data_IF_388343964220
#
_entry.id   IF_388343964220
#
_cell.length_a   1.000
_cell.length_b   1.000
_cell.length_c   1.000
_cell.angle_alpha   90.00
_cell.angle_beta   90.00
_cell.angle_gamma   90.00
#
_symmetry.space_group_name_H-M   'P 1'
#
loop_
_entity.id
_entity.type
_entity.pdbx_description
1 polymer ?
#
# COMPACT_ATOMS: atom_id res chain seq x y z
N UNK A 1 -21.72 -4.30 -27.02
CA UNK A 1 -20.73 -4.33 -27.57
C UNK A 1 -19.83 -3.54 -26.79
N UNK A 2 -18.05 -4.33 -27.38
CA UNK A 2 -17.23 -3.61 -27.01
C UNK A 2 -16.47 -2.88 -27.80
N UNK A 3 -16.76 -1.56 -27.67
CA UNK A 3 -16.47 -0.36 -28.62
C UNK A 3 -14.55 -0.58 -28.81
N UNK A 4 -14.20 -0.91 -27.56
CA UNK A 4 -12.70 -0.60 -27.80
C UNK A 4 -11.79 -2.05 -28.51
N UNK A 5 -12.31 -3.16 -29.49
CA UNK A 5 -11.58 -4.06 -30.17
C UNK A 5 -11.33 -3.07 -31.51
N UNK A 6 -12.53 -2.36 -31.98
CA UNK A 6 -12.97 -1.91 -33.27
C UNK A 6 -11.54 -0.01 -33.74
N UNK A 7 -9.97 -0.99 -34.01
CA UNK A 7 -8.97 -0.07 -34.16
C UNK A 7 -9.11 1.08 -35.29
N UNK A 8 -10.15 1.03 -36.11
CA UNK A 8 -10.58 2.18 -37.14
C UNK A 8 -11.50 2.97 -36.39
N UNK A 9 -12.44 2.85 -35.72
CA UNK A 9 -13.12 3.31 -34.70
C UNK A 9 -12.06 4.20 -34.06
N UNK A 10 -11.10 4.18 -33.14
CA UNK A 10 -10.29 4.52 -32.60
C UNK A 10 -9.63 5.49 -33.02
N UNK A 11 -9.06 5.39 -34.19
CA UNK A 11 -8.56 6.53 -35.59
C UNK A 11 -9.25 7.52 -35.51
N UNK A 12 -10.44 7.15 -35.64
CA UNK A 12 -11.30 8.19 -36.03
C UNK A 12 -11.79 9.12 -34.79
N UNK A 13 -11.76 8.74 -33.59
CA UNK A 13 -11.93 9.43 -32.22
C UNK A 13 -10.46 9.67 -31.77
N UNK A 14 -9.65 9.56 -33.00
CA UNK A 14 -8.04 10.45 -32.36
C UNK A 14 -8.29 12.07 -32.66
N UNK A 15 -9.18 12.49 -31.30
CA UNK A 15 -9.15 13.79 -31.47
C UNK A 15 -7.54 14.37 -31.15
N UNK A 16 -7.55 15.10 -31.87
CA UNK A 16 -5.92 15.56 -31.88
C UNK A 16 -5.57 16.56 -30.60
N UNK A 17 -5.39 15.59 -29.70
CA UNK A 17 -4.32 15.78 -28.37
C UNK A 17 -3.47 15.46 -28.25
N UNK A 18 -3.02 14.59 -29.17
CA UNK A 18 -1.58 14.29 -29.17
C UNK A 18 -0.42 15.31 -30.37
N UNK A 19 -0.90 16.39 -31.13
CA UNK A 19 -0.48 17.38 -31.73
C UNK A 19 0.55 18.22 -30.82
N UNK A 20 1.97 18.81 -31.36
CA UNK A 20 2.32 20.19 -30.65
C UNK A 20 1.83 21.37 -30.94
N UNK A 21 1.84 21.80 -29.85
CA UNK A 21 1.03 22.79 -29.50
C UNK A 21 -0.20 23.03 -28.33
N UNK A 22 -0.90 21.83 -28.18
CA UNK A 22 -1.90 21.38 -26.75
C UNK A 22 -1.06 21.21 -25.78
N UNK A 23 -1.25 22.64 -25.23
CA UNK A 23 -0.62 23.57 -23.82
C UNK A 23 -2.01 23.35 -23.08
N UNK A 24 -2.69 22.52 -23.17
CA UNK A 24 -4.34 22.39 -22.06
C UNK A 24 -3.27 21.81 -20.46
N UNK A 25 -3.92 22.48 -19.41
CA UNK A 25 -3.48 21.74 -18.30
C UNK A 25 -4.46 20.35 -17.40
N UNK A 26 -4.87 20.14 -18.50
CA UNK A 26 -5.49 18.91 -18.01
C UNK A 26 -4.88 17.69 -18.20
N UNK A 27 -3.81 17.34 -18.29
CA UNK A 27 -2.27 16.68 -18.22
C UNK A 27 -2.29 16.44 -16.21
N UNK A 28 -1.81 17.90 -15.79
CA UNK A 28 -1.88 17.94 -14.22
C UNK A 28 -3.16 17.93 -13.27
N UNK A 29 -3.91 17.65 -14.00
CA UNK A 29 -5.36 17.68 -12.75
C UNK A 29 -5.90 16.32 -12.55
N UNK A 30 -5.16 15.59 -13.53
CA UNK A 30 -5.33 13.75 -13.12
C UNK A 30 -3.96 13.09 -12.46
N UNK A 31 -3.25 13.92 -12.32
CA UNK A 31 -1.41 13.12 -12.40
C UNK A 31 -1.19 12.18 -11.07
N UNK A 32 -1.91 12.82 -9.96
CA UNK A 32 -1.17 12.03 -8.80
C UNK A 32 -1.25 10.57 -8.34
N UNK A 33 -2.33 9.69 -9.22
CA UNK A 33 -2.24 8.54 -9.48
C UNK A 33 -1.30 7.60 -9.86
N UNK A 34 -0.53 8.76 -10.37
CA UNK A 34 0.86 7.92 -11.53
C UNK A 34 1.96 8.21 -9.94
N UNK A 35 2.84 9.06 -9.48
CA UNK A 35 3.42 9.59 -8.56
C UNK A 35 2.91 8.81 -7.06
N UNK A 36 1.75 8.28 -7.08
CA UNK A 36 1.00 7.85 -5.47
C UNK A 36 1.46 6.00 -5.82
N UNK A 37 1.42 5.53 -6.78
CA UNK A 37 1.05 4.37 -7.25
C UNK A 37 2.87 3.66 -7.32
N UNK A 38 3.36 4.83 -7.96
CA UNK A 38 5.18 4.88 -8.32
C UNK A 38 6.30 5.21 -6.73
N UNK A 39 5.63 5.81 -6.12
CA UNK A 39 6.34 7.01 -5.01
C UNK A 39 7.61 6.09 -4.23
N UNK A 40 7.95 4.80 -4.30
CA UNK A 40 9.00 4.31 -4.06
C UNK A 40 10.35 4.58 -4.94
N UNK A 41 9.87 4.43 -5.73
CA UNK A 41 10.78 4.52 -7.28
C UNK A 41 10.92 6.14 -7.88
N UNK A 42 11.16 6.84 -7.11
CA UNK A 42 11.39 8.45 -8.20
C UNK A 42 11.67 8.33 -9.27
N UNK A 43 12.86 7.60 -9.63
CA UNK A 43 12.50 8.09 -11.22
C UNK A 43 11.47 7.37 -12.16
N UNK A 44 11.45 6.06 -11.90
CA UNK A 44 10.33 5.45 -12.27
C UNK A 44 9.06 6.57 -12.49
N UNK A 45 8.48 6.93 -10.91
CA UNK A 45 7.44 8.04 -10.93
C UNK A 45 7.55 9.27 -11.88
N UNK A 46 8.62 9.59 -11.87
CA UNK A 46 8.64 11.08 -12.33
C UNK A 46 8.61 10.63 -14.00
N UNK A 47 8.91 9.50 -14.20
CA UNK A 47 9.12 9.25 -15.99
C UNK A 47 7.38 8.66 -16.22
N UNK A 48 7.14 7.86 -15.57
CA UNK A 48 5.87 7.85 -15.52
C UNK A 48 4.52 8.74 -15.77
N UNK A 49 4.92 9.93 -14.82
CA UNK A 49 4.34 10.75 -14.95
C UNK A 49 4.27 11.84 -16.30
N UNK A 50 5.28 11.97 -16.74
CA UNK A 50 5.64 12.18 -18.01
C UNK A 50 4.65 11.70 -18.83
N UNK A 51 4.93 10.21 -19.02
CA UNK A 51 3.98 9.59 -20.03
C UNK A 51 2.48 9.63 -20.16
N UNK A 52 2.05 9.16 -18.58
CA UNK A 52 0.77 10.10 -18.40
C UNK A 52 0.31 10.92 -18.86
N UNK A 53 0.91 12.34 -19.09
CA UNK A 53 0.29 13.55 -19.61
C UNK A 53 0.69 13.49 -21.32
N UNK A 54 1.30 12.76 -21.93
CA UNK A 54 1.43 12.23 -23.29
C UNK A 54 0.40 11.58 -23.80
N UNK A 55 -0.43 10.84 -23.00
CA UNK A 55 -1.43 10.27 -23.30
C UNK A 55 -2.97 10.89 -23.91
N UNK A 56 -2.73 12.23 -23.72
CA UNK A 56 -3.70 13.14 -24.81
C UNK A 56 -3.27 14.73 -24.45
N UNK A 57 -2.23 14.68 -23.96
CA UNK A 57 -1.07 16.29 -24.37
C UNK A 57 -0.15 16.06 -25.00
N UNK A 58 0.22 15.79 -26.81
CA UNK A 58 1.87 15.78 -26.49
C UNK A 58 2.69 16.55 -26.75
N UNK A 59 2.41 17.94 -26.39
CA UNK A 59 3.22 18.93 -25.86
C UNK A 59 4.35 18.88 -25.00
N UNK A 60 5.84 19.21 -25.36
CA UNK A 60 7.21 18.93 -24.35
C UNK A 60 6.78 19.49 -22.93
N UNK A 61 5.83 20.58 -22.76
CA UNK A 61 6.24 21.51 -21.90
C UNK A 61 4.83 20.58 -21.12
N UNK A 62 4.31 19.86 -21.73
CA UNK A 62 2.68 19.19 -21.05
C UNK A 62 3.50 17.75 -20.05
N UNK A 63 4.38 17.15 -20.99
CA UNK A 63 5.22 16.26 -20.51
C UNK A 63 6.16 16.41 -19.32
N UNK A 64 7.14 17.88 -19.71
CA UNK A 64 8.19 17.75 -18.35
C UNK A 64 7.00 18.52 -17.22
N UNK A 65 5.99 19.33 -17.24
CA UNK A 65 5.26 19.53 -16.68
C UNK A 65 4.82 18.68 -15.51
N UNK A 66 4.57 17.76 -15.78
CA UNK A 66 3.98 16.24 -15.53
C UNK A 66 5.35 16.15 -14.44
N UNK A 67 6.39 15.64 -14.86
CA UNK A 67 7.41 15.53 -14.61
C UNK A 67 7.98 15.78 -13.05
N UNK A 68 8.00 17.08 -13.38
CA UNK A 68 8.33 18.41 -12.47
C UNK A 68 7.29 17.55 -11.24
N UNK A 69 5.75 17.92 -11.50
CA UNK A 69 4.89 17.72 -10.95
C UNK A 69 5.11 16.50 -9.67
N UNK A 70 4.80 15.03 -11.02
CA UNK A 70 5.00 14.36 -10.03
C UNK A 70 6.48 14.00 -8.80
N UNK A 71 7.36 14.48 -9.57
CA UNK A 71 8.66 14.76 -8.80
C UNK A 71 8.17 15.61 -7.00
N UNK A 72 7.54 16.43 -7.09
CA UNK A 72 7.37 17.55 -6.41
C UNK A 72 6.00 16.69 -5.29
N UNK A 73 5.48 15.70 -5.83
CA UNK A 73 4.61 14.80 -5.63
C UNK A 73 5.37 13.45 -4.26
N UNK A 74 6.11 12.88 -4.92
CA UNK A 74 6.99 12.01 -4.42
C UNK A 74 7.65 12.47 -3.35
N UNK A 75 8.41 13.64 -3.49
CA UNK A 75 9.46 13.96 -2.28
C UNK A 75 8.52 14.40 -1.50
N UNK A 76 7.31 15.09 -1.27
CA UNK A 76 6.31 15.33 -0.42
C UNK A 76 5.86 14.01 0.50
N UNK A 77 5.95 12.79 -0.64
CA UNK A 77 5.17 11.22 0.21
C UNK A 77 6.40 10.57 0.64
N UNK A 78 7.88 11.30 0.12
CA UNK A 78 8.97 10.45 1.02
C UNK A 78 9.20 11.66 2.14
N UNK A 79 8.40 12.54 2.70
CA UNK A 79 8.92 13.32 3.82
C UNK A 79 9.59 14.48 3.87
N UNK A 80 9.68 15.19 2.56
CA UNK A 80 10.55 16.40 2.28
C UNK A 80 9.97 17.31 3.02
N UNK A 81 10.77 18.59 3.68
CA UNK A 81 9.89 19.36 4.06
C UNK A 81 9.59 20.59 2.74
N UNK A 82 8.38 21.37 3.39
CA UNK A 82 8.18 22.74 2.39
C UNK A 82 8.87 23.46 1.78
N UNK A 83 9.92 23.73 2.64
CA UNK A 83 11.36 24.08 1.97
C UNK A 83 12.11 23.99 1.00
N UNK A 84 12.43 22.59 1.35
CA UNK A 84 13.05 21.57 0.29
C UNK A 84 12.09 21.52 -0.58
N UNK A 85 10.77 21.24 -1.10
CA UNK A 85 10.07 20.78 -2.21
C UNK A 85 10.05 22.59 -2.90
N UNK A 86 10.25 23.22 -1.89
CA UNK A 86 10.26 25.01 -2.80
C UNK A 86 11.67 25.58 -3.24
N UNK A 87 12.28 24.73 -2.97
CA UNK A 87 13.65 25.25 -3.20
C UNK A 87 13.95 25.49 -4.34
N UNK A 88 14.57 26.20 -5.36
CA UNK A 88 15.48 26.65 -6.26
C UNK A 88 16.17 25.89 -6.95
N UNK A 89 16.88 24.96 -5.81
CA UNK A 89 17.63 23.51 -5.82
C UNK A 89 16.92 22.53 -6.29
N UNK A 90 15.71 22.92 -5.85
CA UNK A 90 15.32 21.00 -5.99
C UNK A 90 15.27 20.21 -6.94
N UNK A 91 15.16 20.34 -8.55
CA UNK A 91 15.20 20.09 -9.26
C UNK A 91 16.61 19.61 -9.49
N UNK A 92 17.50 20.18 -9.43
CA UNK A 92 19.12 20.01 -9.74
C UNK A 92 19.40 18.79 -8.88
N UNK A 93 19.11 19.25 -7.44
CA UNK A 93 19.51 18.20 -6.52
C UNK A 93 18.91 16.97 -6.65
N UNK A 94 17.77 17.04 -6.88
CA UNK A 94 16.69 15.65 -7.64
C UNK A 94 17.06 15.36 -9.16
N UNK A 95 18.06 15.44 -9.97
CA UNK A 95 18.74 15.43 -11.60
C UNK A 95 18.54 13.94 -11.50
N UNK A 96 18.44 12.88 -10.69
CA UNK A 96 18.69 11.91 -11.03
C UNK A 96 17.50 11.24 -11.17
N UNK A 97 16.37 11.74 -10.77
CA UNK A 97 15.35 11.50 -10.64
C UNK A 97 14.44 11.56 -12.85
N UNK A 98 15.35 12.43 -12.93
CA UNK A 98 14.25 13.26 -14.23
C UNK A 98 15.58 12.50 -15.48
N UNK A 99 16.51 11.29 -15.43
CA UNK A 99 17.32 10.71 -16.56
C UNK A 99 18.42 11.22 -16.97
N UNK A 100 17.78 11.24 -18.55
CA UNK A 100 18.74 12.12 -19.09
C UNK A 100 18.22 13.55 -19.69
N UNK A 101 16.91 13.43 -20.12
CA UNK A 101 16.16 14.81 -20.87
C UNK A 101 15.84 15.77 -19.49
N UNK A 102 16.31 16.86 -19.75
CA UNK A 102 16.60 18.44 -19.29
C UNK A 102 14.84 18.49 -19.25
N UNK A 103 14.68 19.38 -18.44
CA UNK A 103 12.92 20.08 -18.19
C UNK A 103 13.20 21.28 -19.12
N UNK A 104 11.98 20.82 -20.32
CA UNK A 104 11.99 22.67 -20.91
C UNK A 104 11.80 23.82 -20.17
N UNK A 105 12.55 24.83 -20.88
CA UNK A 105 13.08 26.18 -19.84
C UNK A 105 11.71 26.49 -19.50
N UNK A 106 10.54 26.88 -19.83
CA UNK A 106 9.81 27.46 -18.99
C UNK A 106 9.16 26.63 -17.86
N UNK A 107 9.17 25.42 -17.91
CA UNK A 107 8.99 24.46 -16.75
C UNK A 107 10.15 24.49 -15.41
N UNK A 108 11.25 24.40 -16.42
CA UNK A 108 12.30 24.94 -15.38
C UNK A 108 12.34 26.26 -14.55
N UNK A 109 11.99 27.45 -15.00
CA UNK A 109 11.48 28.20 -14.87
C UNK A 109 10.93 28.24 -13.39
N UNK A 110 9.91 27.47 -13.60
CA UNK A 110 8.44 27.30 -12.36
C UNK A 110 9.55 26.85 -11.46
N UNK A 111 10.57 25.57 -11.72
CA UNK A 111 11.12 25.03 -10.86
C UNK A 111 12.38 25.69 -10.11
N UNK A 112 12.58 26.94 -10.60
CA UNK A 112 13.23 27.84 -10.31
C UNK A 112 13.10 28.91 -9.31
N UNK A 113 11.95 29.24 -8.96
CA UNK A 113 10.67 29.68 -8.54
C UNK A 113 10.22 31.16 -9.13
N UNK A 114 9.19 30.93 -10.60
CA UNK A 114 8.53 32.01 -10.83
C UNK A 114 7.10 32.69 -10.50
N UNK A 115 6.68 31.13 -9.38
CA UNK A 115 5.50 31.74 -8.90
C UNK A 115 5.61 32.36 -7.31
N UNK A 116 7.06 32.29 -7.12
CA UNK A 116 7.23 33.14 -5.34
C UNK A 116 7.32 34.84 -5.54
N UNK A 117 5.89 34.75 -5.82
CA UNK A 117 5.32 36.38 -5.96
C UNK A 117 4.07 36.70 -4.82
N UNK A 118 4.66 37.46 -4.06
CA UNK A 118 4.02 38.16 -2.95
C UNK A 118 2.75 38.74 -3.07
N UNK A 119 2.13 39.24 -4.03
CA UNK A 119 0.50 39.84 -4.16
C UNK A 119 -0.02 38.58 -5.41
N UNK A 120 -0.07 37.56 -5.77
CA UNK A 120 -0.25 36.60 -6.65
C UNK A 120 -1.08 37.02 -8.13
N UNK A 121 -2.36 37.19 -8.08
CA UNK A 121 -2.77 37.99 -9.26
C UNK A 121 -2.13 39.63 -9.38
N UNK A 122 -1.81 39.97 -8.43
CA UNK A 122 -1.55 41.79 -9.04
C UNK A 122 -0.11 41.54 -9.78
N UNK A 123 0.71 40.27 -9.10
CA UNK A 123 1.74 40.44 -9.63
C UNK A 123 2.21 39.30 -10.92
N UNK A 124 1.14 39.16 -11.44
CA UNK A 124 0.55 38.45 -12.62
C UNK A 124 0.63 36.72 -12.93
N UNK A 125 0.63 36.19 -11.14
CA UNK A 125 -0.09 34.62 -11.65
C UNK A 125 -1.39 34.64 -11.99
N UNK A 126 -1.20 33.82 -13.16
CA UNK A 126 -2.51 33.41 -13.49
C UNK A 126 -2.82 31.70 -13.81
N UNK A 127 -3.90 31.43 -13.12
CA UNK A 127 -4.43 30.21 -13.77
C UNK A 127 -5.03 29.71 -14.57
N UNK A 128 -4.46 29.98 -15.65
CA UNK A 128 -5.59 29.82 -17.10
C UNK A 128 -5.26 28.17 -17.34
N UNK A 129 -5.77 28.21 -18.43
CA UNK A 129 -5.96 27.08 -19.37
C UNK A 129 -4.41 26.44 -19.58
N UNK A 130 -3.23 27.14 -19.73
CA UNK A 130 -2.38 26.82 -20.43
C UNK A 130 -1.15 26.15 -19.12
N UNK A 131 -0.42 24.73 -19.19
CA UNK A 131 0.23 24.18 -18.30
C UNK A 131 1.09 24.34 -17.10
N UNK A 132 1.96 25.85 -18.36
CA UNK A 132 3.16 26.12 -17.46
C UNK A 132 1.94 27.37 -16.49
N UNK A 133 1.54 27.94 -16.25
CA UNK A 133 0.38 28.61 -16.12
C UNK A 133 -0.25 28.26 -14.55
N UNK A 134 -1.07 27.27 -15.01
CA UNK A 134 -1.56 26.54 -14.26
C UNK A 134 -0.70 25.48 -13.13
N UNK A 135 0.59 25.08 -13.15
CA UNK A 135 1.29 24.65 -12.77
C UNK A 135 1.94 25.71 -11.51
N UNK A 136 2.42 27.17 -12.00
CA UNK A 136 3.32 28.08 -11.75
C UNK A 136 2.00 28.61 -10.48
N UNK A 137 0.90 28.84 -11.01
CA UNK A 137 -0.72 29.16 -10.18
C UNK A 137 -0.86 28.67 -8.73
N UNK A 138 -0.74 26.91 -8.99
CA UNK A 138 -0.80 25.99 -7.99
C UNK A 138 0.08 25.83 -6.91
N UNK A 139 1.30 26.44 -7.62
CA UNK A 139 2.81 26.32 -6.92
C UNK A 139 2.83 27.42 -5.90
N UNK A 140 2.18 28.98 -6.41
CA UNK A 140 2.08 30.10 -6.21
C UNK A 140 1.22 30.07 -4.41
N UNK A 141 0.07 28.83 -4.82
CA UNK A 141 -0.92 28.85 -3.77
C UNK A 141 -0.45 27.75 -2.86
N UNK A 142 0.30 26.75 -3.18
CA UNK A 142 1.56 25.84 -1.98
C UNK A 142 2.49 26.82 -1.06
N UNK A 143 3.07 27.27 -2.08
CA UNK A 143 4.06 28.28 -1.49
C UNK A 143 3.55 29.98 -0.40
N UNK A 144 2.39 30.10 -0.93
CA UNK A 144 1.89 31.49 -0.31
C UNK A 144 0.93 30.90 0.77
N UNK A 145 0.74 29.89 1.09
CA UNK A 145 -0.25 28.95 2.74
C UNK A 145 0.91 29.43 3.66
N UNK A 146 0.32 29.25 4.76
CA UNK A 146 0.77 29.56 5.92
C UNK A 146 0.52 27.79 6.79
N UNK A 147 1.12 27.26 5.82
CA UNK A 147 1.07 25.87 7.04
C UNK A 147 -0.22 24.67 7.01
N UNK A 148 -1.19 25.16 6.18
CA UNK A 148 -2.88 25.42 6.11
C UNK A 148 -3.47 24.64 5.39
N UNK A 149 -3.28 23.79 4.71
CA UNK A 149 -4.01 23.20 3.25
C UNK A 149 -5.69 24.47 2.78
N UNK A 150 -6.56 24.33 3.98
CA UNK A 150 -7.52 25.19 3.82
C UNK A 150 -7.30 26.44 3.28
N UNK A 151 -6.01 26.90 3.72
CA UNK A 151 -5.48 28.72 3.14
C UNK A 151 -5.06 28.57 1.82
N UNK A 152 -4.04 27.62 1.51
CA UNK A 152 -3.83 27.42 0.30
C UNK A 152 -4.80 26.75 -0.73
N UNK A 153 -6.11 26.40 -0.39
CA UNK A 153 -7.25 25.99 -1.15
C UNK A 153 -7.66 27.27 -1.82
N UNK A 154 -8.01 27.87 -0.44
CA UNK A 154 -8.35 29.25 -1.19
C UNK A 154 -7.83 30.16 -1.57
N UNK A 155 -6.37 30.09 -1.36
CA UNK A 155 -5.71 31.20 -2.05
C UNK A 155 -5.83 30.74 -3.45
N UNK A 156 -5.56 29.13 -4.01
CA UNK A 156 -5.87 28.72 -5.50
C UNK A 156 -7.06 28.88 -6.38
N UNK A 157 -8.36 28.62 -5.40
CA UNK A 157 -9.68 29.35 -5.56
C UNK A 157 -9.95 31.03 -6.15
N UNK A 158 -8.87 31.74 -5.00
CA UNK A 158 -9.17 32.71 -5.02
C UNK A 158 -8.32 33.89 -6.61
N UNK A 159 -7.48 32.72 -7.25
CA UNK A 159 -6.46 33.21 -8.20
C UNK A 159 -8.02 34.13 -9.69
N UNK A 160 -9.12 33.11 -9.76
CA UNK A 160 -9.73 33.34 -10.65
C UNK A 160 -9.27 32.60 -11.66
N UNK A 161 -9.46 32.51 -12.83
CA UNK A 161 -9.66 31.91 -14.04
C UNK A 161 -10.03 30.86 -13.87
N UNK A 162 -9.20 29.70 -14.65
CA UNK A 162 -9.95 28.27 -13.98
C UNK A 162 -9.66 27.84 -12.83
N UNK A 163 -10.57 28.41 -12.21
CA UNK A 163 -9.96 27.87 -10.32
C UNK A 163 -10.39 26.42 -10.12
N UNK A 164 -11.20 25.59 -10.39
CA UNK A 164 -11.31 24.35 -10.88
C UNK A 164 -9.97 23.58 -10.98
N UNK A 165 -9.33 23.35 -11.98
CA UNK A 165 -8.30 23.30 -12.28
C UNK A 165 -6.78 23.68 -11.40
N UNK A 166 -6.82 24.92 -10.97
CA UNK A 166 -5.83 25.23 -10.20
C UNK A 166 -6.03 24.63 -8.83
N UNK A 167 -7.35 24.73 -8.29
CA UNK A 167 -7.38 24.10 -6.85
C UNK A 167 -7.20 22.71 -7.06
N UNK A 168 -7.39 21.96 -7.84
CA UNK A 168 -7.59 19.93 -7.95
C UNK A 168 -6.09 20.21 -8.11
N UNK A 169 -5.03 21.02 -9.03
CA UNK A 169 -3.44 20.59 -9.18
C UNK A 169 -3.33 20.87 -7.88
N UNK A 170 -3.34 21.95 -6.86
CA UNK A 170 -2.78 22.32 -5.29
C UNK A 170 -3.16 21.11 -4.53
N UNK A 171 -4.32 20.54 -4.68
CA UNK A 171 -5.17 19.75 -3.97
C UNK A 171 -3.90 18.57 -3.92
N UNK A 172 -3.91 18.46 -4.94
CA UNK A 172 -2.63 16.86 -5.42
C UNK A 172 -1.57 17.08 -4.78
N UNK A 173 -0.95 17.80 -4.80
CA UNK A 173 0.92 18.41 -4.16
C UNK A 173 0.49 19.03 -2.60
N UNK A 174 -0.67 19.59 -1.88
CA UNK A 174 -0.51 19.77 -0.76
C UNK A 174 -1.98 18.79 -0.11
N UNK A 175 -2.60 17.85 -0.45
CA UNK A 175 -3.16 16.70 -0.04
C UNK A 175 -1.91 15.68 0.38
N UNK A 176 -0.85 15.51 -0.75
CA UNK A 176 0.60 14.62 -0.28
C UNK A 176 1.67 14.73 0.50
N UNK A 177 1.74 16.29 0.84
CA UNK A 177 2.12 16.93 2.23
C UNK A 177 1.39 17.05 2.66
N UNK A 178 0.96 17.75 3.51
CA UNK A 178 -0.31 17.99 4.81
C UNK A 178 -0.82 16.47 4.87
N UNK A 179 -0.97 15.34 4.16
CA UNK A 179 -2.00 14.60 4.51
C UNK A 179 -3.42 14.42 5.05
N UNK A 180 -4.17 12.84 4.54
CA UNK A 180 -5.12 12.98 4.93
C UNK A 180 -6.40 13.68 5.97
N UNK A 181 -5.40 13.49 6.90
CA UNK A 181 -5.74 13.95 8.42
C UNK A 181 -5.80 15.57 8.97
N UNK A 182 -5.46 15.84 7.76
CA UNK A 182 -5.08 17.56 8.15
C UNK A 182 -5.90 18.37 7.31
N UNK A 183 -6.89 17.72 6.26
CA UNK A 183 -7.73 18.22 5.37
C UNK A 183 -9.14 18.90 6.17
N UNK A 184 -9.63 19.91 6.16
CA UNK A 184 -10.90 20.39 7.00
C UNK A 184 -12.21 19.38 6.59
N UNK A 185 -12.36 18.54 7.88
CA UNK A 185 -13.68 17.44 7.85
C UNK A 185 -15.03 18.01 7.54
N UNK A 186 -15.06 19.26 7.32
CA UNK A 186 -16.70 19.66 6.67
C UNK A 186 -16.34 19.70 5.43
N UNK A 187 -15.48 20.04 4.62
CA UNK A 187 -14.88 19.49 3.32
C UNK A 187 -14.85 18.70 2.68
N UNK A 188 -14.21 16.95 3.40
CA UNK A 188 -13.87 16.11 3.21
C UNK A 188 -15.47 14.74 3.08
N UNK A 189 -16.51 15.83 4.45
CA UNK A 189 -17.92 15.49 4.42
C UNK A 189 -18.35 15.32 2.92
N UNK A 190 -18.53 16.30 2.68
CA UNK A 190 -19.56 16.50 1.53
C UNK A 190 -19.07 16.38 -0.24
N UNK A 191 -17.79 15.86 -0.26
CA UNK A 191 -16.81 14.95 -1.30
C UNK A 191 -17.97 14.17 -1.81
N UNK A 192 -18.95 14.50 -3.14
CA UNK A 192 -19.85 13.30 -3.56
C UNK A 192 -19.32 12.03 -4.59
N UNK A 193 -17.72 11.90 -4.02
CA UNK A 193 -17.32 10.54 -4.77
C UNK A 193 -16.55 9.71 -3.38
N UNK A 194 -16.69 10.28 -2.40
CA UNK A 194 -15.84 10.39 -1.30
C UNK A 194 -15.59 8.47 -1.33
N UNK A 195 -16.42 7.65 -1.18
CA UNK A 195 -16.75 6.47 -0.77
C UNK A 195 -15.96 5.67 -2.21
N UNK A 196 -15.98 6.16 -3.42
CA UNK A 196 -15.58 5.56 -4.77
C UNK A 196 -13.79 6.23 -4.10
N UNK A 197 -13.72 7.50 -4.28
CA UNK A 197 -11.98 7.66 -3.91
C UNK A 197 -11.52 6.99 -2.98
N UNK A 198 -12.11 6.72 -2.12
CA UNK A 198 -11.77 5.88 -0.78
C UNK A 198 -11.27 4.64 -1.12
N UNK A 199 -12.22 3.90 -1.79
CA UNK A 199 -12.08 2.66 -2.51
C UNK A 199 -10.96 2.36 -3.60
N UNK A 200 -10.98 3.57 -4.42
CA UNK A 200 -9.74 3.55 -5.44
C UNK A 200 -8.51 3.89 -4.58
N UNK A 201 -8.37 4.35 -3.54
CA UNK A 201 -7.30 4.03 -2.57
C UNK A 201 -6.66 2.39 -2.16
N UNK A 202 -5.55 1.93 -2.68
CA UNK A 202 -5.75 0.72 -1.69
C UNK A 202 -5.27 0.43 -0.29
N UNK A 203 -5.26 1.47 0.65
CA UNK A 203 -5.43 1.93 1.60
C UNK A 203 -7.36 1.07 2.43
N UNK A 204 -8.48 1.40 1.15
CA UNK A 204 -9.71 1.94 1.84
C UNK A 204 -10.60 0.41 1.54
N UNK A 205 -10.00 -0.74 1.15
CA UNK A 205 -10.72 -1.54 0.78
C UNK A 205 -11.00 -2.70 2.26
N UNK A 206 -10.56 -1.94 3.02
CA UNK A 206 -10.64 -2.70 4.80
C UNK A 206 -11.35 -2.11 5.82
N UNK A 207 -12.36 -2.57 5.45
CA UNK A 207 -13.37 -1.83 6.78
C UNK A 207 -13.62 -2.76 8.06
N UNK A 208 -12.23 -2.86 8.40
CA UNK A 208 -11.95 -2.74 9.77
C UNK A 208 -11.07 -2.40 10.88
N UNK A 209 -10.38 -1.79 10.26
CA UNK A 209 -9.31 -0.68 10.98
C UNK A 209 -9.34 1.09 10.02
N UNK A 210 -9.88 1.26 10.31
CA UNK A 210 -9.74 2.96 9.92
C UNK A 210 -8.64 3.67 10.93
N UNK A 211 -8.69 3.31 12.20
CA UNK A 211 -7.42 4.16 12.76
C UNK A 211 -6.72 3.24 13.69
N UNK A 212 -5.76 3.66 13.80
CA UNK A 212 -4.46 2.76 14.66
C UNK A 212 -5.23 2.20 16.33
N UNK A 213 -5.11 1.43 16.35
CA UNK A 213 -5.75 1.09 17.60
C UNK A 213 -4.90 2.22 18.99
N UNK A 214 -6.27 2.36 19.87
CA UNK A 214 -5.48 3.04 21.05
C UNK A 214 -4.23 2.14 21.66
N UNK A 215 -3.05 2.52 21.93
CA UNK A 215 -2.04 1.79 22.40
C UNK A 215 -1.89 1.64 23.49
N UNK A 216 -2.46 0.13 24.57
CA UNK A 216 -2.03 -0.05 25.30
C UNK A 216 -0.82 -1.09 25.91
N UNK A 217 -0.21 -0.98 24.98
CA UNK A 217 1.12 -1.44 25.43
C UNK A 217 1.95 -0.60 25.16
N UNK A 218 3.17 0.24 25.99
CA UNK A 218 4.15 0.63 25.80
C UNK A 218 5.00 0.66 25.16
N UNK A 219 5.47 -0.77 25.19
CA UNK A 219 6.97 -1.41 24.83
C UNK A 219 6.69 -1.74 22.87
N UNK A 220 5.29 -2.21 22.71
CA UNK A 220 4.71 -2.27 21.23
C UNK A 220 4.63 -0.93 20.47
N UNK A 221 4.24 -0.03 21.13
CA UNK A 221 3.85 1.15 20.58
C UNK A 221 5.41 1.97 20.41
N UNK A 222 6.66 1.71 21.44
CA UNK A 222 7.80 2.17 21.18
C UNK A 222 8.41 1.73 19.98
N UNK A 223 8.46 0.27 20.00
CA UNK A 223 8.93 -0.91 18.35
C UNK A 223 8.33 -0.01 17.62
N UNK A 224 7.11 0.40 17.06
CA UNK A 224 6.31 1.00 15.89
C UNK A 224 7.04 2.81 16.25
N UNK A 225 6.57 3.60 16.87
CA UNK A 225 6.85 4.36 16.79
C UNK A 225 8.95 4.68 16.22
N UNK A 226 9.90 3.86 16.48
CA UNK A 226 10.99 3.85 16.38
C UNK A 226 11.21 3.47 14.52
N UNK A 227 10.32 3.50 13.83
CA UNK A 227 10.07 3.52 12.11
C UNK A 227 11.23 2.07 12.05
N UNK A 228 11.84 1.17 12.67
CA UNK A 228 12.48 0.09 12.89
C UNK A 228 11.81 -0.86 12.91
N UNK A 229 11.09 -1.85 11.88
CA UNK A 229 10.06 -2.85 11.70
C UNK A 229 11.45 -3.70 10.98
N UNK A 230 12.48 -4.08 11.58
CA UNK A 230 13.45 -5.16 11.09
C UNK A 230 12.87 -6.25 10.28
N UNK A 231 13.71 -7.08 9.59
CA UNK A 231 13.32 -7.88 8.86
C UNK A 231 12.65 -9.22 9.80
N UNK A 232 12.74 -9.70 10.38
CA UNK A 232 12.68 -9.81 12.10
C UNK A 232 12.06 -9.31 13.14
N UNK A 233 10.71 -9.81 13.61
CA UNK A 233 10.33 -9.10 14.75
C UNK A 233 9.87 -10.61 16.35
N UNK A 234 10.35 -10.92 17.12
CA UNK A 234 10.39 -11.33 17.76
C UNK A 234 9.70 -11.04 19.14
N UNK A 235 8.54 -11.28 19.39
CA UNK A 235 7.68 -10.42 20.57
C UNK A 235 6.96 -11.39 21.50
N UNK A 236 8.46 -13.22 21.63
CA UNK A 236 8.46 -14.34 22.72
C UNK A 236 7.72 -13.32 23.81
N UNK A 237 7.10 -14.12 24.84
CA UNK A 237 7.39 -14.07 26.02
C UNK A 237 6.84 -12.46 26.70
N UNK A 238 5.88 -11.50 25.83
CA UNK A 238 5.67 -10.21 25.71
C UNK A 238 4.13 -10.25 26.66
N UNK A 239 3.46 -11.09 27.29
CA UNK A 239 2.14 -11.18 27.89
C UNK A 239 1.06 -10.42 26.83
N UNK A 240 1.43 -10.51 25.35
CA UNK A 240 0.35 -10.05 24.50
C UNK A 240 -0.66 -10.91 24.78
N UNK A 241 -1.79 -10.06 24.43
CA UNK A 241 -2.99 -10.55 24.42
C UNK A 241 -3.93 -9.96 23.09
N UNK A 242 -5.40 -11.00 22.79
CA UNK A 242 -6.05 -10.89 21.56
C UNK A 242 -5.88 -9.26 20.98
N UNK A 243 -6.31 -8.59 21.99
CA UNK A 243 -5.86 -6.94 21.86
C UNK A 243 -4.98 -6.68 20.65
N UNK A 244 -3.85 -6.91 21.67
CA UNK A 244 -2.30 -6.28 20.63
C UNK A 244 -2.48 -6.75 19.29
N UNK A 245 -2.89 -7.99 18.72
CA UNK A 245 -3.04 -8.81 17.76
C UNK A 245 -3.90 -7.51 16.74
N UNK A 246 -5.06 -6.92 16.88
CA UNK A 246 -5.47 -6.15 16.10
C UNK A 246 -4.10 -5.25 15.43
N UNK A 247 -3.83 -4.92 16.82
CA UNK A 247 -2.59 -3.80 16.32
C UNK A 247 -1.48 -4.55 15.43
N UNK A 248 -1.40 -5.63 15.73
CA UNK A 248 -0.13 -6.57 15.00
C UNK A 248 -0.72 -6.78 13.71
N UNK A 249 -2.04 -6.97 13.52
CA UNK A 249 -2.92 -7.10 12.09
C UNK A 249 -2.77 -5.89 11.62
N UNK A 250 -2.79 -4.93 12.06
CA UNK A 250 -3.29 -3.71 11.21
C UNK A 250 -1.71 -3.00 10.70
N UNK A 251 -0.76 -3.43 11.44
CA UNK A 251 0.73 -3.01 11.02
C UNK A 251 1.26 -4.49 9.68
N UNK A 252 0.82 -5.73 10.09
CA UNK A 252 0.87 -6.96 8.88
C UNK A 252 0.29 -6.07 7.63
N UNK A 253 -1.10 -5.66 7.90
CA UNK A 253 -1.93 -4.83 6.89
C UNK A 253 -1.17 -3.21 5.81
N UNK A 254 -0.08 -2.50 6.89
CA UNK A 254 0.66 -1.78 6.32
C UNK A 254 1.35 -2.27 5.13
N UNK A 255 1.84 -1.63 4.05
CA UNK A 255 2.69 -1.82 2.79
C UNK A 255 4.20 -2.02 3.55
N UNK A 256 4.54 -3.18 4.10
CA UNK A 256 5.41 -4.02 4.72
C UNK A 256 6.18 -4.49 4.01
N UNK A 257 7.09 -4.29 3.21
CA UNK A 257 7.66 -5.32 2.25
C UNK A 257 8.68 -6.42 3.23
N UNK A 258 9.42 -5.63 3.59
CA UNK A 258 10.53 -6.12 5.03
C UNK A 258 10.41 -7.30 5.90
N UNK A 259 9.24 -7.65 6.51
CA UNK A 259 8.89 -8.06 7.62
C UNK A 259 8.19 -9.62 6.52
N UNK A 260 9.64 -10.71 7.01
CA UNK A 260 9.47 -11.71 6.62
C UNK A 260 8.99 -12.88 7.69
N UNK A 261 9.34 -12.84 8.75
CA UNK A 261 9.20 -13.95 10.29
C UNK A 261 8.65 -12.98 11.11
N UNK A 262 7.45 -13.62 11.54
CA UNK A 262 7.08 -12.81 12.86
C UNK A 262 6.64 -14.00 13.96
N UNK A 263 7.46 -13.57 15.30
CA UNK A 263 7.24 -14.61 16.39
C UNK A 263 6.86 -14.11 17.21
N UNK A 264 5.64 -14.81 17.64
CA UNK A 264 4.60 -14.26 18.45
C UNK A 264 4.28 -15.20 19.45
N UNK A 265 5.19 -16.13 19.89
CA UNK A 265 5.54 -17.07 20.71
C UNK A 265 5.23 -17.30 22.22
N UNK A 266 4.77 -17.83 23.14
CA UNK A 266 4.79 -17.87 24.98
C UNK A 266 3.87 -16.49 25.09
N UNK A 267 2.41 -15.90 24.38
CA UNK A 267 2.00 -14.96 24.70
C UNK A 267 0.53 -15.27 25.17
N UNK A 268 -0.55 -14.58 25.01
CA UNK A 268 -1.94 -14.69 25.74
C UNK A 268 -2.43 -14.95 24.90
N UNK A 269 -2.32 -14.88 23.13
CA UNK A 269 -3.01 -14.99 22.11
C UNK A 269 -4.11 -16.40 22.14
N UNK A 270 -5.29 -16.08 22.27
CA UNK A 270 -6.88 -16.55 21.99
C UNK A 270 -7.21 -16.56 20.60
N UNK A 271 -8.34 -17.70 20.89
CA UNK A 271 -9.11 -17.01 19.15
C UNK A 271 -9.15 -15.92 18.73
N UNK A 272 -9.42 -14.95 18.89
CA UNK A 272 -9.73 -13.79 18.82
C UNK A 272 -8.38 -12.97 17.89
N UNK A 273 -7.42 -12.90 18.45
CA UNK A 273 -6.23 -12.79 18.25
C UNK A 273 -5.39 -13.69 16.67
N UNK A 274 -5.96 -14.82 16.92
CA UNK A 274 -5.73 -15.51 15.81
C UNK A 274 -6.81 -15.11 14.75
N UNK A 275 -7.97 -14.80 14.80
CA UNK A 275 -8.87 -14.30 14.08
C UNK A 275 -8.50 -13.13 13.33
N UNK A 276 -7.45 -11.94 13.91
CA UNK A 276 -7.26 -10.59 13.60
C UNK A 276 -5.81 -10.75 12.78
N UNK A 277 -4.71 -11.98 13.16
CA UNK A 277 -3.70 -12.23 12.32
C UNK A 277 -4.39 -13.21 10.91
N UNK A 278 -5.51 -13.93 10.71
CA UNK A 278 -5.61 -14.82 10.24
C UNK A 278 -6.40 -13.40 8.90
N UNK A 279 -7.12 -12.29 9.41
CA UNK A 279 -7.48 -11.25 8.33
C UNK A 279 -6.00 -10.62 7.52
N UNK A 280 -5.04 -10.37 8.21
CA UNK A 280 -4.29 -9.59 7.73
C UNK A 280 -3.33 -10.69 6.98
N UNK A 281 -3.12 -11.74 7.47
CA UNK A 281 -2.65 -12.89 6.71
C UNK A 281 -2.66 -13.08 4.80
N UNK A 282 -4.12 -12.92 4.84
CA UNK A 282 -4.87 -13.20 3.80
C UNK A 282 -4.76 -12.19 2.54
N UNK A 283 -4.21 -11.19 3.18
CA UNK A 283 -3.80 -9.84 2.27
C UNK A 283 -1.97 -9.45 2.57
N UNK A 284 -1.77 -9.92 3.21
CA UNK A 284 -0.11 -10.21 3.38
C UNK A 284 0.55 -10.92 2.51
N UNK A 285 1.68 -10.38 1.46
CA UNK A 285 2.33 -11.06 0.80
C UNK A 285 3.46 -11.11 1.41
N UNK A 286 4.37 -10.77 1.96
CA UNK A 286 5.96 -10.74 2.47
C UNK A 286 5.86 -11.95 3.55
N UNK A 287 5.26 -12.17 4.66
CA UNK A 287 5.57 -13.20 5.59
C UNK A 287 5.41 -14.46 5.22
N UNK A 288 6.81 -14.99 5.40
CA UNK A 288 7.00 -16.40 4.56
C UNK A 288 6.81 -17.51 5.84
N UNK A 289 7.07 -17.11 7.86
CA UNK A 289 7.47 -17.29 8.63
C UNK A 289 6.12 -16.61 10.13
N UNK A 290 5.40 -17.71 10.71
CA UNK A 290 4.82 -17.50 11.38
C UNK A 290 5.00 -17.75 12.55
N UNK A 291 5.07 -17.68 13.70
CA UNK A 291 5.03 -18.15 15.28
C UNK A 291 4.45 -18.37 15.62
N UNK A 292 3.13 -19.20 16.51
CA UNK A 292 2.21 -19.04 17.40
C UNK A 292 2.69 -20.10 18.41
N UNK A 293 3.14 -20.36 18.89
CA UNK A 293 3.59 -21.65 19.23
C UNK A 293 3.20 -21.00 20.89
N UNK A 294 3.25 -21.63 22.24
CA UNK A 294 3.01 -21.57 23.08
C UNK A 294 1.97 -20.55 23.51
N UNK A 295 0.69 -20.34 22.89
CA UNK A 295 -0.47 -19.56 23.08
C UNK A 295 -1.83 -20.31 23.86
N UNK A 296 -2.99 -19.91 23.69
CA UNK A 296 -4.13 -20.25 23.82
C UNK A 296 -4.71 -19.72 22.66
N UNK A 297 -4.54 -20.30 21.44
CA UNK A 297 -5.52 -20.66 19.95
C UNK A 297 -6.07 -21.79 20.59
N UNK A 298 -7.74 -21.78 20.17
CA UNK A 298 -8.00 -23.18 20.55
C UNK A 298 -8.93 -23.29 18.85
N UNK A 299 -10.18 -24.36 18.96
CA UNK A 299 -10.55 -24.85 17.31
C UNK A 299 -10.84 -23.83 15.92
N UNK A 300 -11.27 -22.55 16.82
CA UNK A 300 -11.95 -21.41 16.49
C UNK A 300 -10.77 -20.45 15.46
N UNK A 301 -10.00 -19.96 16.65
CA UNK A 301 -8.95 -19.56 15.71
C UNK A 301 -8.02 -20.53 14.78
N UNK A 302 -7.96 -21.42 14.67
CA UNK A 302 -7.66 -22.18 14.01
C UNK A 302 -8.22 -22.11 12.68
N UNK A 303 -9.73 -22.42 12.83
CA UNK A 303 -10.46 -22.14 11.82
C UNK A 303 -10.11 -21.00 10.55
N UNK A 304 -10.22 -19.46 11.65
CA UNK A 304 -9.55 -18.27 10.87
C UNK A 304 -8.37 -18.75 10.42
N UNK A 305 -7.06 -19.33 10.54
CA UNK A 305 -5.89 -19.46 10.37
C UNK A 305 -6.23 -20.57 9.09
N UNK A 306 -6.66 -21.74 9.09
CA UNK A 306 -7.21 -22.18 8.06
C UNK A 306 -7.79 -21.27 6.81
N UNK A 307 -8.67 -20.96 7.00
CA UNK A 307 -9.56 -19.76 6.05
C UNK A 307 -8.41 -18.81 5.73
N UNK A 308 -7.45 -18.32 6.30
CA UNK A 308 -6.47 -18.05 5.85
C UNK A 308 -5.41 -18.47 4.77
N UNK A 309 -4.86 -19.25 5.03
CA UNK A 309 -4.09 -20.17 4.28
C UNK A 309 -5.05 -21.11 2.70
N UNK A 310 -6.29 -21.41 2.66
CA UNK A 310 -6.63 -21.21 1.91
C UNK A 310 -6.88 -19.86 0.51
N UNK A 311 -6.52 -18.88 1.22
CA UNK A 311 -6.43 -17.80 0.63
C UNK A 311 -5.34 -17.56 0.22
N UNK A 312 -3.84 -18.20 0.34
CA UNK A 312 -2.35 -17.87 0.74
C UNK A 312 -1.82 -19.19 -0.47
N UNK A 313 -2.86 -19.27 -1.89
CA UNK A 313 -1.93 -20.34 -2.32
C UNK A 313 -1.54 -19.64 -3.49
N UNK A 314 -0.54 -20.10 -4.16
CA UNK A 314 -0.50 -19.35 -5.49
C UNK A 314 -0.92 -19.58 -6.54
N UNK A 315 -1.90 -17.66 -6.68
CA UNK A 315 -2.88 -17.46 -8.12
C UNK A 315 -2.29 -18.01 -9.40
N UNK A 316 -2.66 -19.08 -9.81
CA UNK A 316 -2.41 -19.32 -11.19
C UNK A 316 -1.46 -18.45 -12.24
N UNK A 317 -0.93 -19.61 -12.61
CA UNK A 317 -0.02 -19.17 -13.31
C UNK A 317 -0.14 -17.81 -14.35
N UNK A 318 0.50 -16.46 -14.37
CA UNK A 318 0.22 -15.31 -15.33
C UNK A 318 1.75 -15.93 -16.05
N UNK A 319 0.78 -16.13 -17.43
CA UNK A 319 2.21 -16.24 -18.64
C UNK A 319 2.85 -15.29 -19.03
N UNK A 320 3.51 -14.83 -17.66
CA UNK A 320 5.08 -14.20 -18.03
C UNK A 320 5.88 -14.41 -17.43
N UNK A 321 6.68 -13.67 -18.32
CA UNK A 321 8.56 -14.84 -18.24
C UNK A 321 8.92 -14.05 -16.35
N UNK A 322 8.75 -13.65 -16.23
CA UNK A 322 8.96 -12.69 -14.66
C UNK A 322 8.71 -13.31 -13.56
N UNK A 323 8.79 -14.65 -12.63
CA UNK A 323 8.90 -15.19 -11.95
C UNK A 323 9.60 -14.58 -10.66
N UNK A 324 10.49 -13.74 -10.49
CA UNK A 324 10.86 -13.33 -9.32
C UNK A 324 9.78 -12.38 -8.27
N UNK A 325 8.07 -11.73 -8.94
CA UNK A 325 7.52 -11.16 -8.16
C UNK A 325 6.35 -12.13 -7.59
N UNK A 326 6.47 -13.43 -8.12
CA UNK A 326 5.55 -14.64 -7.38
C UNK A 326 5.64 -14.67 -6.30
N UNK A 327 4.65 -14.31 -5.52
CA UNK A 327 3.65 -14.43 -4.24
C UNK A 327 4.51 -15.19 -3.12
N UNK A 328 5.00 -13.86 -2.24
CA UNK A 328 5.60 -14.70 -0.88
C UNK A 328 5.03 -15.04 -0.08
N UNK A 329 4.52 -16.25 -0.09
CA UNK A 329 3.41 -16.80 0.46
C UNK A 329 3.74 -17.69 1.90
N UNK A 330 3.17 -18.09 3.23
CA UNK A 330 3.67 -17.99 4.56
C UNK A 330 3.79 -19.43 4.15
N UNK A 331 5.33 -19.58 4.41
CA UNK A 331 5.64 -21.30 4.54
C UNK A 331 5.98 -22.30 5.46
N UNK A 332 5.59 -21.22 6.64
CA UNK A 332 6.38 -21.75 7.63
C UNK A 332 5.43 -21.30 8.79
N UNK A 333 4.26 -22.32 9.27
CA UNK A 333 3.34 -21.52 10.28
C UNK A 333 3.39 -23.07 11.61
N UNK A 334 4.25 -22.45 13.44
CA UNK A 334 4.44 -23.09 13.88
C UNK A 334 3.10 -22.60 15.32
N UNK A 335 2.45 -23.67 15.40
CA UNK A 335 1.22 -23.68 16.39
C UNK A 335 1.59 -24.58 17.54
N UNK A 336 2.46 -24.96 18.08
CA UNK A 336 2.85 -25.66 18.90
C UNK A 336 2.34 -25.39 20.52
N UNK A 337 2.08 -26.00 21.10
CA UNK A 337 1.54 -25.60 22.89
C UNK A 337 0.71 -24.80 22.59
N UNK A 338 -0.49 -25.44 22.04
CA UNK A 338 -1.97 -24.49 21.54
C UNK A 338 -2.86 -25.36 22.64
N UNK A 339 -3.81 -25.05 22.31
CA UNK A 339 -5.56 -25.59 22.72
C UNK A 339 -5.88 -26.35 20.99
N UNK A 340 -5.32 -26.89 20.54
CA UNK A 340 -5.96 -27.47 19.26
C UNK A 340 -6.60 -28.88 19.44
N UNK A 341 -8.21 -28.75 19.23
CA UNK A 341 -8.52 -30.19 19.39
C UNK A 341 -8.79 -30.82 18.26
N UNK A 342 -9.54 -32.12 17.70
CA UNK A 342 -9.75 -32.85 16.77
C UNK A 342 -10.31 -32.06 15.66
N UNK A 343 -10.91 -31.21 16.25
CA UNK A 343 -12.45 -30.19 15.93
C UNK A 343 -11.17 -29.23 14.82
N UNK A 344 -10.32 -28.33 15.62
CA UNK A 344 -9.40 -27.14 14.95
C UNK A 344 -8.52 -28.24 14.32
N UNK A 345 -8.06 -29.00 14.17
CA UNK A 345 -7.42 -29.75 13.32
C UNK A 345 -7.86 -29.82 11.89
N UNK A 346 -9.52 -30.83 12.10
CA UNK A 346 -10.16 -30.78 10.24
C UNK A 346 -10.09 -29.80 9.57
N UNK A 347 -9.86 -28.37 10.56
CA UNK A 347 -9.62 -27.36 9.63
C UNK A 347 -8.88 -26.84 9.12
N UNK A 348 -7.60 -27.13 9.47
CA UNK A 348 -5.95 -27.61 8.42
C UNK A 348 -5.86 -28.14 8.00
N UNK A 349 -6.48 -29.51 8.18
CA UNK A 349 -6.53 -30.54 7.12
C UNK A 349 -7.45 -29.54 5.40
N UNK A 350 -8.49 -29.55 5.73
CA UNK A 350 -9.00 -28.78 4.59
C UNK A 350 -8.20 -27.41 4.03
N UNK A 351 -7.99 -26.87 5.02
CA UNK A 351 -6.91 -26.16 4.23
C UNK A 351 -5.36 -26.34 3.26
N UNK A 352 -5.34 -27.62 4.63
CA UNK A 352 -4.09 -27.68 3.40
C UNK A 352 -4.27 -28.57 2.03
N UNK A 353 -5.26 -29.16 1.57
CA UNK A 353 -5.93 -30.04 0.62
C UNK A 353 -5.75 -28.86 -0.42
N UNK A 354 -6.16 -27.64 -0.09
CA UNK A 354 -5.70 -26.26 -1.66
C UNK A 354 -4.91 -25.77 -1.34
N UNK A 355 -4.06 -25.13 0.03
CA UNK A 355 -2.80 -24.54 0.19
C UNK A 355 -1.23 -25.29 -0.29
N UNK A 356 -0.84 -24.89 -1.39
CA UNK A 356 0.18 -24.99 -2.02
C UNK A 356 1.48 -24.44 -1.69
N UNK A 357 1.90 -23.51 -0.32
CA UNK A 357 2.76 -22.93 -0.40
C UNK A 357 3.21 -23.26 1.20
N UNK A 358 2.77 -23.64 1.74
CA UNK A 358 3.10 -24.56 3.20
C UNK A 358 3.91 -25.41 3.24
N UNK A 359 5.07 -25.33 3.40
CA UNK A 359 5.87 -26.30 3.55
C UNK A 359 6.85 -26.97 4.73
N UNK A 360 6.19 -26.58 6.12
CA UNK A 360 5.66 -26.56 7.34
C UNK A 360 5.02 -26.12 8.22
N UNK A 361 4.30 -26.90 9.04
CA UNK A 361 3.50 -26.95 10.30
C UNK A 361 3.91 -28.34 11.07
N UNK A 362 4.32 -26.90 12.29
CA UNK A 362 4.17 -27.72 13.64
C UNK A 362 2.91 -27.53 14.60
N UNK A 363 2.37 -28.66 14.98
CA UNK A 363 1.36 -28.58 15.89
C UNK A 363 1.55 -29.80 17.14
N UNK A 364 2.55 -29.80 17.35
CA UNK A 364 3.15 -30.61 18.42
C UNK A 364 2.52 -30.09 19.80
N UNK A 365 2.33 -30.83 20.80
CA UNK A 365 1.94 -30.63 22.53
C UNK A 365 0.44 -30.02 22.35
N UNK A 366 -0.32 -30.30 21.39
CA UNK A 366 -1.96 -29.87 21.11
C UNK A 366 -2.98 -30.52 22.05
N UNK A 367 -4.28 -30.94 21.24
CA UNK A 367 -5.31 -31.89 21.73
C UNK A 367 -5.57 -32.46 20.54
N UNK A 368 -5.07 -32.62 19.87
CA UNK A 368 -5.32 -33.49 18.32
C UNK A 368 -4.98 -34.67 18.32
N UNK A 369 -6.32 -35.23 18.19
CA UNK A 369 -7.16 -36.32 17.93
C UNK A 369 -6.52 -37.41 17.03
N UNK A 370 -6.72 -38.63 16.79
CA UNK A 370 -6.43 -39.65 16.21
C UNK A 370 -7.04 -38.94 14.57
N UNK A 371 -8.40 -38.66 14.46
CA UNK A 371 -9.04 -38.06 13.35
C UNK A 371 -7.89 -37.49 12.21
N UNK A 372 -6.70 -36.48 12.72
CA UNK A 372 -5.84 -36.21 11.79
C UNK A 372 -5.01 -37.55 10.98
N UNK A 373 -4.65 -38.66 11.43
CA UNK A 373 -4.56 -39.93 10.54
C UNK A 373 -5.14 -40.26 9.37
N UNK A 374 -6.44 -39.85 10.06
CA UNK A 374 -7.45 -40.23 7.97
C UNK A 374 -6.53 -39.21 6.87
N UNK A 375 -6.74 -38.79 7.56
CA UNK A 375 -5.73 -37.38 5.81
C UNK A 375 -4.86 -37.25 6.16
N UNK A 376 -3.76 -37.80 6.83
CA UNK A 376 -2.19 -37.58 6.43
C UNK A 376 -2.02 -38.65 5.04
N UNK A 377 -2.38 -39.39 5.06
CA UNK A 377 -2.21 -40.42 3.60
C UNK A 377 -2.91 -39.31 2.39
N UNK A 378 -3.49 -38.96 2.29
CA UNK A 378 -4.40 -37.62 1.67
C UNK A 378 -3.39 -36.44 1.09
N UNK A 379 -2.56 -36.07 2.34
CA UNK A 379 -1.34 -35.10 2.41
C UNK A 379 -0.23 -34.98 2.14
N UNK A 380 -0.08 -36.79 2.62
CA UNK A 380 1.64 -36.80 2.15
C UNK A 380 1.79 -36.92 0.76
N UNK A 381 0.65 -37.49 0.00
CA UNK A 381 0.84 -38.11 -1.43
C UNK A 381 1.03 -36.78 -2.73
N UNK A 382 0.89 -36.19 -2.11
CA UNK A 382 1.21 -34.62 -3.30
C UNK A 382 1.85 -33.81 -2.81
N UNK A 383 2.87 -33.42 -1.78
CA UNK A 383 3.46 -32.37 -1.14
C UNK A 383 4.69 -32.09 -0.39
N UNK A 384 5.61 -31.55 -0.56
CA UNK A 384 6.92 -30.87 0.35
C UNK A 384 6.31 -31.04 1.50
N UNK A 385 5.46 -31.15 2.19
CA UNK A 385 5.14 -30.59 3.23
C UNK A 385 5.61 -31.53 4.96
N UNK A 386 6.63 -30.59 5.27
CA UNK A 386 7.34 -31.30 6.86
C UNK A 386 5.99 -30.77 7.65
N UNK A 387 5.98 -31.99 8.88
CA UNK A 387 4.73 -32.01 9.77
C UNK A 387 5.28 -32.55 11.25
N UNK A 388 5.34 -31.32 12.05
CA UNK A 388 5.22 -31.84 13.31
C UNK A 388 4.36 -32.36 14.16
N UNK A 389 3.93 -33.14 14.68
CA UNK A 389 2.66 -33.95 15.53
C UNK A 389 3.06 -34.07 16.96
N UNK A 390 4.64 -34.35 17.51
CA UNK A 390 4.84 -34.73 18.33
C UNK A 390 4.32 -33.90 19.57
N UNK A 391 4.26 -35.13 20.50
CA UNK A 391 3.18 -34.75 21.84
C UNK A 391 1.94 -34.55 21.80
N UNK A 392 1.37 -34.83 21.12
CA UNK A 392 -0.30 -35.01 21.16
C UNK A 392 -0.96 -36.11 21.40
N UNK A 393 -1.59 -36.10 22.43
CA UNK A 393 -2.32 -37.71 22.90
C UNK A 393 -2.74 -38.40 21.64
N UNK A 394 -1.59 -39.50 21.59
CA UNK A 394 -1.99 -40.64 20.89
C UNK A 394 -3.40 -41.10 21.50
N UNK A 395 -4.34 -40.93 21.03
CA UNK A 395 -5.46 -42.41 21.16
C UNK A 395 -4.22 -43.56 20.57
N UNK A 396 -3.91 -44.03 21.40
CA UNK A 396 -3.26 -45.74 20.85
C UNK A 396 -3.57 -46.66 19.64
N UNK A 397 -3.76 -46.45 18.06
CA UNK A 397 -2.54 -47.62 18.26
C UNK A 397 -1.81 -47.40 16.70
N UNK A 398 -0.71 -47.65 16.72
CA UNK A 398 0.14 -48.40 15.21
C UNK A 398 0.37 -47.84 14.29
N UNK A 399 1.39 -47.24 14.21
CA UNK A 399 2.04 -47.13 12.78
C UNK A 399 2.61 -46.14 12.58
N UNK A 400 4.60 -46.09 12.48
CA UNK A 400 5.56 -45.32 11.46
C UNK A 400 6.14 -44.19 12.11
N UNK A 401 6.77 -44.22 12.39
CA UNK A 401 8.12 -43.12 11.85
C UNK A 401 8.50 -43.60 10.54
N UNK A 402 8.16 -42.12 9.99
CA UNK A 402 9.06 -41.80 8.39
C UNK A 402 10.11 -41.34 8.69
N UNK A 403 11.49 -41.47 8.63
CA UNK A 403 12.71 -41.08 9.10
C UNK A 403 12.75 -39.92 7.63
#
# INVERSE_FOLDING_TARGET
MDFLSDYELLKKFNVYCSEAEVTGNGALVRLAPVPLFFYRDPKTAVEYSGQSGQTTHGDQKAYDACRYYGALIVAALQGYSKDDLLKNAFYSKNKRWFGKNELHPDVKSVAEGSYKRRNGYEDGIRGNSYIVNALEAALWAFWSDEDSFEKGALAAVNLGDDTDTTAAIYGQLAGAYYGYNKLPNDWVRDVYAKTFMEKSNPKNKTSLLSEPPTYQNPELQQMINDGKIQPLIWFDKRKLTDADMEIVAYYLLQDNKTLTQLCLSNNKIGDKGAQYLSEALQKNTTLTTLDLSYNQIGNKGVQYLGEALKKNTVREKSFTLDLSHVIQALTTLQLQNNQIGAQGSQYLVEALQTNTTLTELYLSRNAIGSQWQQHLQELTENRNLTLDLSGNPRYFENYCVIS
#
